data_IF_721930298527
#
_entry.id   IF_721930298527
#
_cell.length_a   1.000
_cell.length_b   1.000
_cell.length_c   1.000
_cell.angle_alpha   90.00
_cell.angle_beta   90.00
_cell.angle_gamma   90.00
#
_symmetry.space_group_name_H-M   'P 1'
#
loop_
_entity.id
_entity.type
_entity.pdbx_description
1 polymer ?
#
# COMPACT_ATOMS: atom_id res chain seq x y z
N UNK A 1 -28.78 15.50 14.88
CA UNK A 1 -27.92 14.14 14.96
C UNK A 1 -26.84 14.91 14.87
N UNK A 2 -26.11 14.67 15.96
CA UNK A 2 -24.90 15.55 16.69
C UNK A 2 -23.79 15.18 15.78
N UNK A 3 -22.92 16.46 15.27
CA UNK A 3 -22.15 16.37 14.65
C UNK A 3 -20.97 16.22 16.14
N UNK A 4 -20.51 15.00 16.03
CA UNK A 4 -19.19 14.61 17.10
C UNK A 4 -17.90 15.31 16.40
N UNK A 5 -17.79 16.77 16.94
CA UNK A 5 -16.40 17.23 16.49
C UNK A 5 -15.31 16.45 17.01
N UNK A 6 -14.68 15.85 16.54
CA UNK A 6 -13.54 15.28 17.06
C UNK A 6 -12.87 15.85 18.05
N UNK A 7 -12.47 15.73 19.01
CA UNK A 7 -11.97 15.92 20.24
C UNK A 7 -10.27 16.44 19.80
N UNK A 8 -9.98 17.53 20.75
CA UNK A 8 -8.93 18.14 20.36
C UNK A 8 -7.63 17.63 20.28
N UNK A 9 -7.33 16.59 21.09
CA UNK A 9 -6.56 15.28 21.36
C UNK A 9 -7.02 14.62 20.22
N UNK A 10 -7.65 14.37 19.04
CA UNK A 10 -7.64 13.44 18.53
C UNK A 10 -7.56 14.18 16.87
N UNK A 11 -7.96 15.20 17.14
CA UNK A 11 -7.34 16.70 16.17
C UNK A 11 -5.79 16.40 15.98
N UNK A 12 -5.15 16.44 16.97
CA UNK A 12 -3.76 16.58 17.50
C UNK A 12 -3.49 15.33 16.55
N UNK A 13 -3.42 14.22 17.00
CA UNK A 13 -2.79 13.02 17.02
C UNK A 13 -3.00 12.41 15.51
N UNK A 14 -4.01 12.93 15.21
CA UNK A 14 -4.64 12.70 13.26
C UNK A 14 -3.51 13.68 13.02
N UNK A 15 -3.28 14.70 13.31
CA UNK A 15 -2.17 15.75 12.17
C UNK A 15 -0.42 15.08 12.70
N UNK A 16 -0.15 14.71 13.33
CA UNK A 16 0.88 13.92 13.93
C UNK A 16 1.14 12.69 13.11
N UNK A 17 -0.12 12.45 12.75
CA UNK A 17 0.09 10.86 11.72
C UNK A 17 0.44 11.33 10.32
N UNK A 18 -0.60 12.70 10.09
CA UNK A 18 0.30 12.74 8.34
C UNK A 18 0.86 13.40 8.69
N UNK A 19 2.07 14.02 9.12
CA UNK A 19 3.41 14.55 9.97
C UNK A 19 4.57 13.65 9.68
N UNK A 20 4.12 12.10 10.31
CA UNK A 20 4.83 11.15 10.35
C UNK A 20 5.35 10.43 8.84
N UNK A 21 3.55 10.20 8.39
CA UNK A 21 3.86 9.60 7.01
C UNK A 21 4.18 10.30 6.14
N UNK A 22 4.38 11.70 6.07
CA UNK A 22 5.05 12.77 5.48
C UNK A 22 6.65 12.90 5.23
N UNK A 23 6.60 12.68 6.74
CA UNK A 23 8.12 12.44 7.20
C UNK A 23 8.55 11.27 6.54
N UNK A 24 7.91 10.20 6.16
CA UNK A 24 8.53 8.30 6.23
C UNK A 24 8.46 8.51 4.89
N UNK A 25 7.53 9.04 3.78
CA UNK A 25 8.25 9.24 2.65
C UNK A 25 9.39 10.51 2.04
N UNK A 26 9.18 10.92 2.59
CA UNK A 26 10.78 12.21 2.53
C UNK A 26 11.92 11.49 2.75
N UNK A 27 11.63 10.07 3.59
CA UNK A 27 13.07 9.43 3.60
C UNK A 27 13.41 8.19 2.47
N UNK A 28 12.36 8.06 1.61
CA UNK A 28 12.36 7.24 0.36
C UNK A 28 13.21 7.65 -0.91
N UNK A 29 14.06 7.29 -1.65
CA UNK A 29 14.50 7.27 -3.02
C UNK A 29 13.11 8.00 -3.81
N UNK A 30 13.43 9.15 -4.35
CA UNK A 30 12.48 9.19 -5.30
C UNK A 30 11.82 8.35 -6.42
N UNK A 31 12.34 7.66 -7.06
CA UNK A 31 12.05 6.69 -7.84
C UNK A 31 10.73 5.64 -6.88
N UNK A 32 11.58 5.21 -5.36
CA UNK A 32 10.41 4.56 -4.75
C UNK A 32 9.00 5.26 -4.18
N UNK A 33 9.57 6.55 -3.58
CA UNK A 33 8.39 7.36 -3.32
C UNK A 33 7.37 7.40 -4.46
N UNK A 34 7.91 8.12 -5.66
CA UNK A 34 6.64 8.22 -6.81
C UNK A 34 6.18 6.37 -6.51
N UNK A 35 6.58 5.53 -7.15
CA UNK A 35 5.69 4.21 -7.67
C UNK A 35 4.95 3.81 -6.47
N UNK A 36 5.30 4.29 -4.77
CA UNK A 36 4.35 4.35 -3.49
C UNK A 36 3.43 4.73 -3.49
N UNK A 37 3.83 6.46 -3.85
CA UNK A 37 2.35 7.20 -3.87
C UNK A 37 1.07 6.58 -5.19
N UNK A 38 1.68 6.48 -6.26
CA UNK A 38 0.96 6.54 -7.27
C UNK A 38 0.48 5.30 -7.20
N UNK A 39 0.66 3.88 -6.45
CA UNK A 39 -0.10 3.25 -6.34
C UNK A 39 -1.05 3.02 -4.43
N UNK A 40 -0.50 3.49 -3.73
CA UNK A 40 -1.19 3.18 -2.38
C UNK A 40 -1.93 4.49 -2.30
N UNK A 41 -1.52 5.83 -2.94
CA UNK A 41 -2.37 7.18 -2.41
C UNK A 41 -3.31 7.40 -3.57
N UNK A 42 -2.89 7.34 -5.14
CA UNK A 42 -3.50 7.63 -6.07
C UNK A 42 -4.36 6.48 -6.60
N UNK A 43 -3.87 5.10 -5.88
CA UNK A 43 -4.64 4.02 -6.49
C UNK A 43 -4.41 3.50 -8.04
N UNK A 44 -3.32 3.76 -8.22
CA UNK A 44 -3.39 3.02 -9.80
C UNK A 44 -2.59 1.76 -10.11
N UNK A 45 -3.28 1.45 -11.10
CA UNK A 45 -2.43 -0.28 -11.82
C UNK A 45 -1.38 -0.05 -11.49
N UNK A 46 -0.53 -1.32 -11.79
CA UNK A 46 0.81 -1.03 -12.20
C UNK A 46 1.34 -0.81 -13.62
N UNK A 47 0.57 -1.17 -14.17
CA UNK A 47 0.54 -1.10 -15.67
C UNK A 47 0.78 0.41 -16.04
N UNK A 48 -0.43 1.59 -15.40
CA UNK A 48 -0.31 3.00 -15.52
C UNK A 48 0.82 3.56 -15.09
N UNK A 49 1.05 3.26 -13.59
CA UNK A 49 2.21 3.42 -13.18
C UNK A 49 3.29 3.25 -14.44
N UNK A 50 3.54 2.21 -14.94
CA UNK A 50 4.71 1.67 -15.76
C UNK A 50 4.85 2.63 -16.84
N UNK A 51 3.93 3.14 -17.30
CA UNK A 51 3.50 4.10 -18.68
C UNK A 51 3.56 5.39 -18.44
N UNK A 52 3.43 5.34 -16.59
CA UNK A 52 3.87 6.97 -16.34
C UNK A 52 5.09 7.39 -15.82
N UNK A 53 5.83 6.22 -15.15
CA UNK A 53 6.87 6.58 -15.03
C UNK A 53 7.97 5.87 -15.93
N UNK A 54 7.41 5.58 -17.19
CA UNK A 54 8.48 5.34 -18.27
C UNK A 54 9.15 4.03 -17.68
N UNK A 55 8.70 3.17 -17.12
CA UNK A 55 9.82 1.92 -16.37
C UNK A 55 8.95 0.44 -16.78
N UNK A 56 9.81 -0.48 -16.93
CA UNK A 56 9.05 -1.81 -16.64
C UNK A 56 7.98 -2.08 -15.37
N UNK A 57 7.16 -2.72 -15.84
CA UNK A 57 6.29 -3.75 -15.19
C UNK A 57 7.40 -4.07 -13.98
N UNK A 58 7.90 -4.83 -14.12
CA UNK A 58 8.92 -5.64 -13.09
C UNK A 58 9.45 -4.54 -12.60
N UNK A 59 9.95 -3.72 -12.75
CA UNK A 59 10.38 -2.50 -11.89
C UNK A 59 10.08 -2.01 -11.17
N UNK A 60 8.64 -1.83 -11.54
CA UNK A 60 7.27 -1.10 -10.87
C UNK A 60 7.05 -1.68 -9.81
N UNK A 61 6.72 -3.05 -9.94
CA UNK A 61 6.51 -4.38 -8.72
C UNK A 61 7.76 -3.96 -7.75
N UNK A 62 9.06 -3.96 -8.34
CA UNK A 62 10.30 -4.16 -7.57
C UNK A 62 10.42 -2.35 -6.39
N UNK A 63 10.57 -1.33 -7.08
CA UNK A 63 10.38 -0.45 -6.48
C UNK A 63 9.20 -0.29 -5.44
N UNK A 64 7.99 -0.57 -5.73
CA UNK A 64 7.08 0.01 -5.08
C UNK A 64 6.80 -1.53 -3.33
N UNK A 65 7.75 -2.84 -4.03
CA UNK A 65 7.92 -3.76 -2.82
C UNK A 65 9.40 -3.19 -1.76
N UNK A 66 10.28 -2.80 -2.50
CA UNK A 66 11.15 -1.94 -1.57
C UNK A 66 11.07 -0.46 -0.93
N UNK A 67 10.29 0.18 -1.63
CA UNK A 67 9.31 1.44 -0.93
C UNK A 67 8.53 1.21 0.39
N UNK A 68 7.81 0.20 0.15
CA UNK A 68 7.08 -0.23 1.53
C UNK A 68 7.58 -1.39 2.29
N UNK A 69 8.76 -1.43 2.16
CA UNK A 69 9.69 -2.15 3.23
C UNK A 69 10.55 -0.69 3.98
N UNK A 70 10.85 0.02 3.39
CA UNK A 70 11.43 1.25 4.08
C UNK A 70 10.72 2.14 4.57
N UNK A 71 9.37 2.23 4.53
CA UNK A 71 8.08 2.74 5.13
C UNK A 71 7.89 1.86 6.35
N UNK A 72 7.65 1.08 6.51
CA UNK A 72 7.06 0.09 7.41
C UNK A 72 8.35 0.48 8.03
N UNK A 73 9.70 0.35 8.00
CA UNK A 73 11.04 0.79 9.00
C UNK A 73 10.73 1.83 9.91
N UNK A 74 10.75 3.05 8.78
CA UNK A 74 10.35 4.61 9.11
C UNK A 74 9.01 4.53 10.02
N UNK A 75 8.17 3.83 9.87
CA UNK A 75 6.48 4.03 10.45
C UNK A 75 6.53 2.83 11.63
N UNK A 76 7.88 2.13 11.67
CA UNK A 76 7.66 0.99 12.89
C UNK A 76 7.42 1.01 14.53
N UNK A 77 7.80 2.36 14.44
CA UNK A 77 7.65 3.59 16.14
C UNK A 77 6.10 3.50 16.28
N UNK A 78 5.12 3.22 14.85
CA UNK A 78 3.27 3.75 15.08
C UNK A 78 3.10 2.98 14.36
N UNK A 79 3.47 1.25 14.28
CA UNK A 79 2.68 0.12 13.96
C UNK A 79 1.49 -0.18 15.09
N UNK A 80 0.14 0.26 14.64
CA UNK A 80 -0.78 -0.56 15.49
C UNK A 80 -0.02 -1.49 16.08
N UNK A 81 -0.41 -2.48 16.93
CA UNK A 81 -0.19 -4.02 17.49
C UNK A 81 -1.07 -4.48 16.10
N UNK A 82 -0.53 -5.36 15.19
CA UNK A 82 -1.38 -5.74 14.24
C UNK A 82 -1.63 -7.43 14.75
N UNK A 83 -2.93 -7.11 14.95
CA UNK A 83 -3.24 -8.38 15.54
C UNK A 83 -2.83 -9.55 14.24
N UNK A 84 -2.40 -10.51 14.00
CA UNK A 84 -2.06 -11.04 13.12
C UNK A 84 -2.97 -11.69 12.62
N UNK A 85 -3.52 -11.26 11.55
CA UNK A 85 -5.09 -11.73 10.85
C UNK A 85 -3.80 -12.68 9.63
N UNK A 86 -3.89 -13.44 10.10
CA UNK A 86 -2.51 -14.74 9.39
C UNK A 86 -3.64 -15.09 8.39
N UNK A 87 -3.50 -14.59 7.04
CA UNK A 87 -3.60 -15.65 5.98
C UNK A 87 -5.27 -16.22 5.94
N UNK A 88 -5.99 -15.37 4.77
CA UNK A 88 -6.79 -16.54 4.07
C UNK A 88 -6.58 -16.40 2.52
N UNK A 89 -5.17 -16.82 2.26
CA UNK A 89 -5.46 -17.10 0.29
C UNK A 89 -5.11 -18.02 0.32
N UNK A 90 -6.70 -18.92 0.18
CA UNK A 90 -6.94 -19.88 -1.26
C UNK A 90 -6.67 -21.11 -1.72
N UNK A 91 -7.10 -21.84 -2.44
CA UNK A 91 -7.45 -21.64 -4.03
C UNK A 91 -8.82 -22.00 -4.61
N UNK A 92 -8.75 -20.99 -5.81
CA UNK A 92 -9.45 -21.10 -7.04
C UNK A 92 -8.87 -22.53 -7.63
N UNK A 93 -9.31 -23.65 -6.92
CA UNK A 93 -9.63 -25.03 -7.61
C UNK A 93 -9.86 -25.30 -9.14
N UNK A 94 -9.34 -24.69 -9.84
CA UNK A 94 -9.45 -25.31 -11.35
C UNK A 94 -9.26 -26.65 -12.07
N UNK A 95 -10.82 -27.00 -11.97
CA UNK A 95 -10.71 -28.29 -12.68
C UNK A 95 -11.37 -28.54 -14.32
N UNK A 96 -10.54 -28.56 -15.09
CA UNK A 96 -10.44 -29.66 -15.97
C UNK A 96 -11.81 -29.52 -17.39
N UNK A 97 -11.31 -29.19 -18.64
CA UNK A 97 -12.25 -29.88 -19.55
C UNK A 97 -12.26 -31.61 -19.86
N UNK A 98 -13.64 -31.51 -20.27
CA UNK A 98 -14.14 -32.84 -21.47
C UNK A 98 -14.17 -34.17 -21.57
N UNK A 99 -14.41 -35.10 -22.31
CA UNK A 99 -16.16 -35.36 -22.42
C UNK A 99 -16.33 -36.42 -22.41
N UNK A 100 -17.91 -36.98 -22.63
CA UNK A 100 -18.55 -38.32 -23.03
C UNK A 100 -19.83 -37.76 -23.50
N UNK A 101 -19.78 -38.62 -24.94
CA UNK A 101 -19.97 -39.55 -25.36
C UNK A 101 -21.22 -40.39 -25.71
N UNK A 102 -21.62 -40.13 -27.13
CA UNK A 102 -23.43 -40.63 -27.23
C UNK A 102 -23.88 -42.24 -26.54
#
# INVERSE_FOLDING_TARGET
MPSREPSPDQVYADRHFDDDVQRALDTLPPDFRAAVVLCDIEGLSYEEIAATLGVKLGTVRSRIHRGRAQLREALAHRAPEVRRATATRAPLGGARLAPAGA
#
